data_IF_464555826836
#
_entry.id   IF_464555826836
#
_cell.length_a   1.000
_cell.length_b   1.000
_cell.length_c   1.000
_cell.angle_alpha   90.00
_cell.angle_beta   90.00
_cell.angle_gamma   90.00
#
_symmetry.space_group_name_H-M   'P 1'
#
loop_
_entity.id
_entity.type
_entity.pdbx_description
1 polymer ?
#
# COMPACT_ATOMS: atom_id res chain seq x y z
N UNK A 1 -3.94 15.92 62.31
CA UNK A 1 -3.73 14.81 62.64
C UNK A 1 -2.19 14.43 61.45
N UNK A 2 -0.93 13.85 61.80
CA UNK A 2 0.47 13.83 60.78
C UNK A 2 -0.05 12.26 60.53
N UNK A 3 -0.69 11.28 59.54
CA UNK A 3 -0.67 9.97 59.21
C UNK A 3 1.20 9.49 59.14
N UNK A 4 1.60 8.85 59.29
CA UNK A 4 2.63 7.80 59.64
C UNK A 4 2.31 6.37 58.33
N UNK A 5 2.81 6.83 57.41
CA UNK A 5 2.63 5.66 56.66
C UNK A 5 4.12 5.02 56.89
N UNK A 6 3.75 3.48 57.42
CA UNK A 6 4.96 2.74 57.75
C UNK A 6 5.75 2.14 56.73
N UNK A 7 6.84 2.71 56.49
CA UNK A 7 7.61 2.78 55.62
C UNK A 7 8.14 1.02 55.22
N UNK A 8 7.94 0.62 54.32
CA UNK A 8 7.71 -0.66 53.82
C UNK A 8 9.43 -1.29 53.39
N UNK A 9 10.30 0.26 53.43
CA UNK A 9 11.93 -0.04 53.61
C UNK A 9 12.52 -1.04 54.01
N UNK A 10 12.07 -0.80 55.22
CA UNK A 10 13.03 -1.75 56.12
C UNK A 10 12.37 -3.27 56.05
N UNK A 11 11.46 -3.67 55.45
CA UNK A 11 11.18 -4.85 55.77
C UNK A 11 11.67 -5.81 53.67
N UNK A 12 11.45 -4.79 52.98
CA UNK A 12 12.45 -5.20 51.78
C UNK A 12 13.77 -4.94 51.70
N UNK A 13 14.47 -4.15 52.52
CA UNK A 13 15.87 -4.15 52.53
C UNK A 13 16.16 -5.58 53.36
N UNK A 14 15.80 -5.56 54.54
CA UNK A 14 15.80 -7.27 54.73
C UNK A 14 15.58 -8.87 53.85
N UNK A 15 14.26 -8.69 53.54
CA UNK A 15 14.33 -9.25 52.19
C UNK A 15 15.04 -9.55 50.93
N UNK A 16 15.91 -8.04 50.40
CA UNK A 16 17.02 -8.25 49.76
C UNK A 16 18.35 -8.50 49.97
N UNK A 17 18.51 -8.23 51.53
CA UNK A 17 19.57 -8.47 51.99
C UNK A 17 19.84 -9.80 52.43
N UNK A 18 18.71 -10.96 52.76
CA UNK A 18 18.72 -12.20 53.08
C UNK A 18 18.71 -12.64 51.41
N UNK A 19 18.13 -12.79 50.35
CA UNK A 19 18.10 -13.08 49.04
C UNK A 19 19.55 -12.85 48.75
N UNK A 20 20.25 -11.87 48.73
CA UNK A 20 21.66 -11.44 47.99
C UNK A 20 22.72 -12.24 49.22
N UNK A 21 22.14 -12.63 50.49
CA UNK A 21 23.23 -13.60 51.23
C UNK A 21 23.12 -15.02 50.46
N UNK A 22 22.11 -15.59 50.70
CA UNK A 22 21.73 -16.96 50.53
C UNK A 22 21.52 -17.46 48.82
N UNK A 23 21.47 -16.49 48.56
CA UNK A 23 20.65 -16.66 46.60
C UNK A 23 21.67 -16.13 45.43
N UNK A 24 22.01 -14.77 45.59
CA UNK A 24 22.88 -13.71 44.53
C UNK A 24 23.96 -14.23 44.61
N UNK A 25 24.60 -14.61 45.85
CA UNK A 25 26.22 -15.00 45.77
C UNK A 25 26.92 -16.12 46.06
N UNK A 26 26.22 -16.91 45.96
CA UNK A 26 26.19 -18.25 45.68
C UNK A 26 25.94 -18.99 44.04
N UNK A 27 24.90 -18.52 43.53
CA UNK A 27 24.79 -18.85 42.14
C UNK A 27 24.74 -17.90 41.03
N UNK A 28 25.47 -16.74 41.80
CA UNK A 28 26.40 -15.21 40.54
C UNK A 28 26.41 -16.10 39.25
N UNK A 29 27.02 -17.04 38.63
CA UNK A 29 26.80 -17.52 37.29
C UNK A 29 25.29 -17.77 36.81
N UNK A 30 24.35 -18.38 37.57
CA UNK A 30 22.94 -18.77 37.15
C UNK A 30 22.20 -17.52 37.00
N UNK A 31 22.54 -16.57 37.90
CA UNK A 31 21.71 -14.66 37.51
C UNK A 31 22.16 -14.42 36.34
N UNK A 32 23.47 -14.52 36.04
CA UNK A 32 23.55 -13.89 34.49
C UNK A 32 23.41 -14.86 33.65
N UNK A 33 23.71 -16.06 33.67
CA UNK A 33 23.34 -16.67 32.21
C UNK A 33 22.12 -16.83 32.07
N UNK A 34 20.75 -16.80 32.95
CA UNK A 34 19.44 -16.86 32.44
C UNK A 34 19.22 -15.70 32.18
N UNK A 35 19.23 -14.16 32.23
CA UNK A 35 19.30 -13.42 31.68
C UNK A 35 19.25 -12.92 30.28
N UNK A 36 20.75 -13.39 30.43
CA UNK A 36 20.76 -13.61 28.81
C UNK A 36 20.58 -14.51 27.68
N UNK A 37 20.45 -15.85 28.44
CA UNK A 37 19.56 -16.64 27.76
C UNK A 37 17.97 -16.18 27.36
N UNK A 38 17.28 -16.01 28.47
CA UNK A 38 15.79 -15.04 28.76
C UNK A 38 15.69 -14.44 27.63
N UNK A 39 16.69 -13.26 27.07
CA UNK A 39 16.61 -12.13 26.21
C UNK A 39 16.96 -12.65 24.55
N UNK A 40 17.81 -13.54 24.41
CA UNK A 40 18.15 -14.38 23.76
C UNK A 40 16.55 -15.18 23.15
N UNK A 41 16.11 -16.19 24.13
CA UNK A 41 14.94 -17.04 23.55
C UNK A 41 13.85 -15.65 23.53
N UNK A 42 13.51 -14.52 23.59
CA UNK A 42 12.99 -13.60 24.04
C UNK A 42 13.10 -12.75 21.79
N UNK A 43 14.47 -12.65 22.18
CA UNK A 43 14.65 -12.47 20.78
C UNK A 43 14.11 -12.87 19.22
N UNK A 44 14.03 -14.17 19.43
CA UNK A 44 13.66 -15.00 18.37
C UNK A 44 12.69 -14.94 18.02
N UNK A 45 11.59 -13.93 18.93
CA UNK A 45 10.35 -13.52 18.11
C UNK A 45 10.50 -12.68 17.36
N UNK A 46 11.72 -11.64 17.32
CA UNK A 46 11.44 -10.57 15.84
C UNK A 46 12.35 -11.47 15.00
N UNK A 47 13.02 -12.77 14.36
CA UNK A 47 12.60 -13.86 12.80
C UNK A 47 11.25 -13.93 12.40
N UNK A 48 10.05 -13.90 13.38
CA UNK A 48 8.75 -13.81 12.74
C UNK A 48 7.66 -12.86 12.59
N UNK A 49 9.05 -11.45 12.77
CA UNK A 49 8.27 -10.72 12.37
C UNK A 49 8.44 -9.92 10.91
N UNK A 50 7.44 -10.37 10.26
CA UNK A 50 7.03 -9.48 8.99
C UNK A 50 6.89 -8.78 8.52
N UNK A 51 6.07 -7.96 9.01
CA UNK A 51 5.73 -6.52 8.79
C UNK A 51 5.37 -5.36 9.95
N UNK A 52 7.30 -5.34 9.96
CA UNK A 52 7.15 -3.81 11.10
C UNK A 52 6.58 -2.72 10.02
N UNK A 53 6.77 -2.88 8.85
CA UNK A 53 6.25 -1.68 8.06
C UNK A 53 4.95 -2.03 7.54
N UNK A 54 3.96 -1.60 7.90
CA UNK A 54 2.41 -1.51 7.54
C UNK A 54 2.32 -0.70 6.50
N UNK A 55 2.67 -1.34 5.40
CA UNK A 55 2.85 -0.86 3.83
C UNK A 55 1.53 -0.28 3.89
N UNK A 56 0.63 -0.53 3.86
CA UNK A 56 -0.73 -0.22 3.84
C UNK A 56 -1.19 1.13 5.13
N UNK A 57 -1.29 2.30 4.28
CA UNK A 57 -1.12 3.83 4.99
C UNK A 57 -2.64 3.84 5.75
N UNK A 58 -3.91 2.85 5.04
CA UNK A 58 -5.05 3.38 5.55
C UNK A 58 -5.23 2.83 6.95
N UNK A 59 -4.67 1.41 7.06
CA UNK A 59 -4.32 0.87 8.32
C UNK A 59 -3.90 1.41 9.53
N UNK A 60 -3.02 2.35 8.71
CA UNK A 60 -2.20 3.00 10.03
C UNK A 60 -2.76 4.18 10.51
N UNK A 61 -3.34 5.54 9.80
CA UNK A 61 -4.23 6.39 10.03
C UNK A 61 -5.96 5.97 11.04
N UNK A 62 -6.46 4.63 10.63
CA UNK A 62 -7.49 4.50 10.80
C UNK A 62 -7.51 3.26 11.83
N UNK A 63 -8.36 4.31 13.12
CA UNK A 63 -8.94 3.05 14.07
C UNK A 63 -9.48 2.24 13.49
N UNK A 64 -9.07 0.43 14.46
CA UNK A 64 -9.97 -0.39 13.44
C UNK A 64 -11.16 -0.76 14.31
N UNK A 65 -11.86 0.21 15.25
CA UNK A 65 -13.06 0.10 15.35
C UNK A 65 -13.75 1.36 14.64
N UNK A 66 -13.34 2.29 13.66
CA UNK A 66 -14.00 2.81 12.53
C UNK A 66 -15.31 2.92 11.64
N UNK A 67 -16.49 3.31 12.31
CA UNK A 67 -17.28 2.57 11.46
C UNK A 67 -16.92 2.61 9.99
N UNK A 68 -16.48 3.45 9.38
CA UNK A 68 -15.62 3.63 7.72
C UNK A 68 -15.89 2.20 6.87
N UNK A 69 -14.80 1.10 8.04
CA UNK A 69 -14.56 0.11 7.80
C UNK A 69 -15.72 -1.01 7.28
N UNK A 70 -17.02 -0.38 7.61
CA UNK A 70 -18.39 -0.99 7.66
C UNK A 70 -18.86 -0.73 6.75
N UNK A 71 -18.79 0.79 6.51
CA UNK A 71 -19.61 1.72 5.36
C UNK A 71 -18.68 1.10 4.35
N UNK A 72 -17.19 1.08 3.32
CA UNK A 72 -16.35 0.67 2.84
C UNK A 72 -16.89 -0.58 2.65
N UNK A 73 -17.23 -1.99 3.26
CA UNK A 73 -17.12 -3.48 3.15
C UNK A 73 -18.59 -3.67 2.51
N UNK A 74 -19.75 -2.89 2.72
CA UNK A 74 -20.96 -2.50 2.20
C UNK A 74 -20.81 -1.66 1.13
N UNK A 75 -20.67 -0.73 1.13
CA UNK A 75 -20.42 -0.12 -0.32
C UNK A 75 -19.70 -1.04 -1.51
N UNK A 76 -18.27 -1.63 -1.09
CA UNK A 76 -18.27 -2.77 -1.74
C UNK A 76 -18.85 -3.76 -2.62
N UNK A 77 -19.45 -4.36 -1.24
CA UNK A 77 -20.42 -5.52 -1.74
C UNK A 77 -21.53 -4.90 -2.45
N UNK A 78 -22.36 -3.66 -2.24
CA UNK A 78 -23.43 -3.13 -2.82
C UNK A 78 -23.22 -2.93 -4.52
N UNK A 79 -21.90 -2.22 -4.80
CA UNK A 79 -21.40 -1.54 -5.89
C UNK A 79 -20.13 -2.30 -6.09
N UNK A 80 -19.55 -3.56 -6.98
CA UNK A 80 -18.81 -3.48 -7.28
C UNK A 80 -17.79 -2.96 -8.54
N UNK A 81 -16.61 -2.74 -8.00
CA UNK A 81 -15.80 -1.86 -9.52
C UNK A 81 -15.66 -2.40 -10.26
N UNK A 82 -16.08 -2.70 -11.94
CA UNK A 82 -15.57 -3.01 -12.74
C UNK A 82 -14.31 -2.78 -12.86
N UNK A 83 -13.14 -3.62 -13.45
CA UNK A 83 -11.52 -3.07 -13.77
C UNK A 83 -11.39 -2.40 -14.42
N UNK A 84 -12.59 -1.96 -15.77
CA UNK A 84 -12.71 -0.79 -16.93
C UNK A 84 -13.53 0.66 -16.89
N UNK A 85 -14.04 0.75 -15.05
CA UNK A 85 -14.58 1.82 -14.62
C UNK A 85 -14.37 2.45 -13.63
N UNK A 86 -13.96 3.63 -14.37
CA UNK A 86 -13.22 4.52 -13.33
C UNK A 86 -14.32 5.59 -12.98
N UNK A 87 -14.44 5.92 -11.64
CA UNK A 87 -15.39 6.66 -11.13
C UNK A 87 -13.99 7.81 -10.31
N UNK A 88 -13.93 8.69 -10.84
CA UNK A 88 -13.21 9.27 -9.72
C UNK A 88 -13.37 9.96 -8.62
N UNK A 89 -14.52 9.92 -8.44
CA UNK A 89 -15.44 10.70 -7.20
C UNK A 89 -15.43 9.63 -5.53
N UNK A 90 -15.20 8.12 -6.05
CA UNK A 90 -14.84 7.37 -4.79
C UNK A 90 -14.05 6.75 -4.61
N UNK A 91 -13.50 7.84 -3.95
CA UNK A 91 -12.04 7.78 -2.70
C UNK A 91 -12.46 6.75 -1.75
N UNK A 92 -12.84 5.80 -1.43
CA UNK A 92 -13.09 4.47 -1.01
C UNK A 92 -12.46 3.55 -1.07
N UNK A 93 -12.39 3.19 -2.45
CA UNK A 93 -11.44 2.16 -3.63
C UNK A 93 -10.28 2.58 -3.44
N UNK A 94 -9.30 2.47 -2.86
CA UNK A 94 -8.02 2.87 -3.53
C UNK A 94 -7.23 2.08 -4.77
N UNK A 95 -7.98 2.20 -5.46
CA UNK A 95 -7.55 1.55 -6.84
C UNK A 95 -6.46 2.21 -6.94
N UNK A 96 -5.17 1.38 -7.46
CA UNK A 96 -3.78 2.20 -7.98
C UNK A 96 -4.24 3.14 -9.01
N UNK A 97 -4.59 4.88 -8.76
CA UNK A 97 -4.51 5.79 -9.69
C UNK A 97 -2.91 6.57 -10.23
N UNK A 98 -3.09 6.63 -11.48
CA UNK A 98 -1.73 7.69 -11.43
C UNK A 98 -2.04 9.00 -12.48
N UNK A 99 -1.86 9.68 -11.50
CA UNK A 99 -1.80 10.98 -11.44
C UNK A 99 -0.90 11.73 -12.02
N UNK A 100 -1.23 12.24 -13.52
CA UNK A 100 0.54 12.87 -14.32
C UNK A 100 0.19 14.04 -13.81
N UNK A 101 0.68 15.22 -13.54
CA UNK A 101 0.09 16.52 -13.19
C UNK A 101 1.52 17.36 -14.28
N UNK A 102 1.13 18.05 -15.25
CA UNK A 102 1.88 19.10 -16.21
C UNK A 102 2.05 20.33 -15.24
N UNK A 103 3.38 20.68 -15.31
CA UNK A 103 3.34 22.20 -14.73
C UNK A 103 4.49 22.99 -16.08
N UNK A 104 3.64 24.12 -16.19
CA UNK A 104 4.56 25.03 -16.65
C UNK A 104 5.88 25.38 -15.90
N UNK A 105 7.76 25.50 -16.53
CA UNK A 105 8.73 25.99 -15.49
C UNK A 105 8.55 28.10 -15.93
N UNK A 106 8.67 28.29 -14.62
CA UNK A 106 8.67 29.62 -14.84
C UNK A 106 9.99 30.40 -15.76
N UNK A 107 9.63 31.51 -16.41
CA UNK A 107 10.85 32.23 -17.24
C UNK A 107 10.84 32.97 -16.04
N UNK A 108 12.52 33.41 -16.80
CA UNK A 108 13.28 34.14 -16.22
C UNK A 108 13.18 35.52 -15.92
N UNK A 109 11.78 36.24 -16.52
CA UNK A 109 11.01 37.31 -16.65
C UNK A 109 9.84 36.89 -15.41
N UNK A 110 10.44 36.27 -14.52
CA UNK A 110 8.60 35.78 -13.54
C UNK A 110 7.88 35.55 -13.77
N UNK A 111 7.19 35.15 -15.45
CA UNK A 111 5.78 34.80 -16.10
C UNK A 111 5.99 33.28 -16.04
N UNK A 112 4.78 32.91 -16.37
CA UNK A 112 4.43 31.10 -16.17
C UNK A 112 3.87 31.29 -17.62
N UNK A 113 4.58 29.84 -18.79
CA UNK A 113 4.07 29.85 -19.82
C UNK A 113 2.67 29.52 -20.23
N UNK A 114 1.71 29.87 -20.95
CA UNK A 114 0.28 29.32 -21.20
C UNK A 114 0.66 27.92 -21.60
N UNK A 115 0.16 26.97 -21.18
CA UNK A 115 0.34 25.55 -21.11
C UNK A 115 -0.94 25.03 -22.25
N UNK A 116 -2.09 25.66 -22.66
CA UNK A 116 -3.10 25.77 -23.62
C UNK A 116 -2.54 26.23 -25.04
N UNK A 117 -1.11 26.07 -25.40
CA UNK A 117 -0.84 26.42 -26.32
C UNK A 117 -0.39 25.43 -27.39
N UNK A 118 -0.66 25.34 -28.60
CA UNK A 118 -0.74 24.26 -29.37
C UNK A 118 0.87 23.54 -29.33
N UNK A 119 1.56 24.25 -29.01
CA UNK A 119 3.48 23.26 -29.00
C UNK A 119 3.03 22.21 -27.45
N UNK A 120 2.40 22.64 -26.85
CA UNK A 120 2.85 22.16 -25.27
C UNK A 120 1.67 21.07 -25.35
N UNK A 121 0.60 21.47 -26.01
CA UNK A 121 -0.45 20.46 -25.67
C UNK A 121 -0.02 19.27 -26.89
N UNK A 122 0.33 19.52 -28.06
CA UNK A 122 0.84 18.27 -28.31
C UNK A 122 2.18 17.18 -27.79
N UNK A 123 2.94 18.53 -27.30
CA UNK A 123 4.06 17.17 -26.05
C UNK A 123 3.05 16.64 -25.28
N UNK A 124 2.40 17.20 -24.49
CA UNK A 124 1.23 16.40 -23.45
C UNK A 124 0.69 15.24 -24.13
N UNK A 125 0.08 15.04 -25.12
CA UNK A 125 -0.32 13.93 -26.08
C UNK A 125 0.44 12.96 -26.16
N UNK A 126 1.67 13.27 -26.68
CA UNK A 126 2.71 12.99 -26.98
C UNK A 126 3.30 11.98 -25.74
N UNK A 127 3.84 12.54 -24.15
CA UNK A 127 3.47 12.21 -23.12
C UNK A 127 2.51 10.86 -22.80
N UNK A 128 1.30 11.39 -22.88
CA UNK A 128 0.20 10.60 -22.72
C UNK A 128 -0.09 9.19 -22.99
N UNK A 129 0.29 9.15 -24.34
CA UNK A 129 0.39 7.94 -25.13
C UNK A 129 1.89 7.18 -25.09
N UNK A 130 2.72 8.03 -24.89
CA UNK A 130 4.07 7.20 -24.26
C UNK A 130 3.82 6.48 -23.41
N UNK A 131 3.38 7.17 -22.07
CA UNK A 131 2.84 6.49 -20.82
C UNK A 131 1.74 5.47 -21.03
N UNK A 132 0.59 5.49 -21.67
CA UNK A 132 -0.39 4.57 -21.86
C UNK A 132 0.80 3.05 -22.94
N UNK A 133 1.35 3.44 -23.80
CA UNK A 133 2.21 2.68 -24.27
C UNK A 133 3.06 1.62 -23.50
N UNK A 134 3.81 2.37 -22.89
CA UNK A 134 4.93 1.84 -22.06
C UNK A 134 5.28 1.30 -20.70
N UNK A 135 3.92 1.88 -20.31
CA UNK A 135 3.43 1.42 -18.75
C UNK A 135 2.14 -0.23 -18.51
N UNK A 136 3.21 -1.37 -19.55
CA UNK A 136 2.55 -2.38 -19.31
C UNK A 136 3.56 -3.20 -18.12
N UNK A 137 2.81 -3.46 -17.51
CA UNK A 137 3.13 -4.37 -16.10
C UNK A 137 2.84 -5.58 -16.27
N UNK A 138 3.85 -5.98 -16.70
CA UNK A 138 4.15 -8.01 -16.66
C UNK A 138 3.13 -8.24 -15.38
N UNK A 139 2.25 -9.01 -15.54
CA UNK A 139 1.14 -9.55 -14.81
C UNK A 139 2.25 -10.71 -14.06
N UNK A 140 2.51 -10.64 -12.90
CA UNK A 140 3.83 -11.57 -12.02
C UNK A 140 2.59 -12.92 -11.38
N UNK A 141 2.98 -14.08 -11.17
CA UNK A 141 2.28 -15.34 -11.04
C UNK A 141 1.86 -15.32 -9.43
N UNK A 142 2.40 -14.51 -8.60
CA UNK A 142 2.14 -14.50 -7.06
C UNK A 142 0.76 -13.42 -7.17
N UNK A 143 0.74 -12.55 -8.25
CA UNK A 143 -1.09 -11.46 -8.11
C UNK A 143 -1.67 -12.17 -8.36
N UNK A 144 -1.78 -13.40 -9.66
CA UNK A 144 -3.08 -14.47 -9.85
C UNK A 144 -4.20 -14.96 -8.58
N UNK A 145 -4.63 -14.48 -8.56
CA UNK A 145 -6.15 -14.79 -7.82
C UNK A 145 -7.57 -15.74 -8.62
N UNK A 146 -8.34 -16.69 -7.90
CA UNK A 146 -9.11 -17.25 -9.00
C UNK A 146 -10.05 -16.48 -9.97
N UNK A 147 -10.00 -15.44 -9.45
CA UNK A 147 -10.95 -14.04 -10.33
C UNK A 147 -9.58 -13.93 -11.56
N UNK A 148 -8.51 -13.41 -11.09
CA UNK A 148 -7.50 -12.77 -11.79
C UNK A 148 -7.40 -14.27 -13.12
N UNK A 149 -7.54 -14.93 -13.28
CA UNK A 149 -6.83 -16.82 -13.88
C UNK A 149 -8.35 -16.62 -14.77
N UNK A 150 -9.58 -16.50 -14.43
CA UNK A 150 -10.82 -16.11 -15.33
C UNK A 150 -10.37 -15.30 -16.39
N UNK A 151 -9.87 -14.25 -15.98
CA UNK A 151 -10.08 -13.14 -17.06
C UNK A 151 -8.60 -13.25 -17.97
N UNK A 152 -7.24 -13.78 -17.28
CA UNK A 152 -6.27 -13.73 -18.49
C UNK A 152 -6.43 -14.64 -19.80
N UNK A 153 -7.58 -15.54 -19.09
CA UNK A 153 -7.75 -16.90 -19.90
C UNK A 153 -8.96 -16.63 -20.96
N UNK A 154 -10.01 -15.60 -20.65
CA UNK A 154 -10.75 -14.68 -21.32
C UNK A 154 -9.85 -13.75 -22.18
N UNK A 155 -9.16 -13.04 -21.75
CA UNK A 155 -7.99 -11.63 -22.71
C UNK A 155 -7.43 -12.72 -23.53
N UNK A 156 -6.79 -13.75 -23.33
CA UNK A 156 -5.99 -14.43 -24.26
C UNK A 156 -6.71 -15.36 -25.20
N UNK A 157 -8.02 -15.65 -25.38
CA UNK A 157 -8.68 -16.23 -26.11
C UNK A 157 -9.59 -15.18 -26.89
N UNK A 158 -9.69 -13.76 -26.50
CA UNK A 158 -10.11 -12.95 -27.46
C UNK A 158 -9.10 -12.54 -28.30
N UNK A 159 -7.70 -12.82 -27.59
CA UNK A 159 -7.01 -11.68 -28.57
C UNK A 159 -6.29 -12.73 -29.51
N UNK A 160 -6.19 -14.19 -29.30
CA UNK A 160 -6.10 -15.07 -30.47
C UNK A 160 -7.51 -15.35 -31.41
N UNK A 161 -8.52 -14.69 -30.71
CA UNK A 161 -9.86 -15.22 -31.74
C UNK A 161 -9.71 -13.77 -32.97
N UNK A 162 -9.33 -12.57 -32.11
CA UNK A 162 -9.21 -11.34 -32.98
C UNK A 162 -7.87 -11.50 -33.93
N UNK A 163 -6.59 -11.92 -34.04
CA UNK A 163 -5.77 -12.45 -34.22
C UNK A 163 -6.01 -13.55 -35.42
N UNK A 164 -7.02 -14.50 -35.40
CA UNK A 164 -6.85 -15.45 -35.82
C UNK A 164 -8.08 -15.22 -36.93
N UNK A 165 -9.40 -14.05 -36.73
CA UNK A 165 -9.90 -13.20 -37.46
C UNK A 165 -9.00 -11.78 -37.95
N UNK A 166 -9.12 -11.44 -39.31
CA UNK A 166 -8.41 -10.35 -39.91
C UNK A 166 -9.14 -9.32 -39.65
N UNK A 167 -9.58 -8.69 -38.31
CA UNK A 167 -10.35 -7.91 -37.81
C UNK A 167 -10.10 -6.67 -37.09
N UNK A 168 -8.43 -6.56 -36.90
CA UNK A 168 -7.96 -5.73 -36.43
C UNK A 168 -7.62 -4.20 -37.02
N UNK A 169 -7.07 -4.66 -38.57
CA UNK A 169 -7.56 -3.26 -39.28
C UNK A 169 -8.52 -2.44 -39.61
N UNK A 170 -9.62 -3.40 -39.50
CA UNK A 170 -11.30 -3.25 -39.55
C UNK A 170 -11.47 -2.06 -38.27
N UNK A 171 -11.42 -2.44 -37.31
CA UNK A 171 -11.34 -1.73 -36.07
C UNK A 171 -10.58 -0.11 -35.42
N UNK A 172 -9.15 -0.89 -36.05
CA UNK A 172 -8.38 0.80 -36.41
C UNK A 172 -8.83 1.78 -36.93
N UNK A 173 -9.61 0.96 -38.76
CA UNK A 173 -9.53 2.21 -39.73
C UNK A 173 -10.78 2.59 -39.14
N UNK A 174 -11.81 2.05 -38.35
CA UNK A 174 -13.66 2.89 -37.29
C UNK A 174 -13.04 3.84 -36.44
N UNK A 175 -11.79 3.08 -35.95
CA UNK A 175 -11.68 4.34 -34.45
C UNK A 175 -11.07 5.91 -34.47
N UNK A 176 -10.09 5.45 -36.07
CA UNK A 176 -9.80 6.66 -36.63
C UNK A 176 -10.74 7.40 -37.08
N UNK A 177 -11.79 7.45 -37.53
CA UNK A 177 -13.18 8.19 -38.31
C UNK A 177 -13.82 8.68 -37.49
N UNK A 178 -14.06 7.86 -35.80
CA UNK A 178 -14.88 8.17 -34.77
C UNK A 178 -14.36 10.03 -34.32
N UNK A 179 -13.13 9.55 -34.33
CA UNK A 179 -12.03 10.86 -33.81
C UNK A 179 -12.04 12.05 -34.78
N UNK A 180 -12.63 11.89 -35.85
CA UNK A 180 -12.82 13.05 -36.76
C UNK A 180 -14.18 13.72 -37.06
N UNK A 181 -15.11 12.83 -36.41
CA UNK A 181 -16.61 13.56 -36.66
C UNK A 181 -16.67 14.36 -35.13
N UNK A 182 -15.91 14.08 -34.00
CA UNK A 182 -16.12 15.60 -33.22
C UNK A 182 -15.04 16.76 -33.22
N UNK A 183 -14.66 17.39 -34.93
CA UNK A 183 -14.29 18.54 -34.97
C UNK A 183 -15.30 19.72 -35.66
#
# INVERSE_FOLDING_TARGET
>A
MRYYLPTLDKKLGKLFAWYTSNYLVDYYPIFIAFPILFTGILGIGFVWINELTLLNTQKLYTPTSAPAWKEERIMRELWPIRINEFLPERTFEWNRYLYVIVHGRKYPNGTFPNILSDSYLNEIELLERSIAENVSCEMKDEWLNNATTKFGRFMFELVRKMLSSNKFDQIASKSLRIGKAWH
#
